data_IF_427606947886
#
_entry.id   IF_427606947886
#
_cell.length_a   1.000
_cell.length_b   1.000
_cell.length_c   1.000
_cell.angle_alpha   90.00
_cell.angle_beta   90.00
_cell.angle_gamma   90.00
#
_symmetry.space_group_name_H-M   'P 1'
#
loop_
_entity.id
_entity.type
_entity.pdbx_description
1 polymer ?
#
# COMPACT_ATOMS: atom_id res chain seq x y z
N UNK A 1 -8.35 19.00 -29.43
CA UNK A 1 -7.44 18.30 -28.86
C UNK A 1 -8.07 17.65 -27.75
N UNK A 2 -9.24 16.82 -28.31
CA UNK A 2 -9.35 15.89 -27.16
C UNK A 2 -8.95 14.36 -27.04
N UNK A 3 -8.83 13.90 -26.22
CA UNK A 3 -7.63 11.97 -26.08
C UNK A 3 -9.06 11.31 -25.37
N UNK A 4 -9.62 11.07 -26.17
CA UNK A 4 -10.71 9.80 -25.81
C UNK A 4 -10.26 8.50 -24.46
N UNK A 5 -10.85 7.74 -23.89
CA UNK A 5 -10.73 6.61 -23.31
C UNK A 5 -12.53 6.09 -22.94
N UNK A 6 -12.55 4.65 -22.76
CA UNK A 6 -13.61 4.29 -22.50
C UNK A 6 -14.30 3.28 -21.44
N UNK A 7 -15.72 3.07 -21.28
CA UNK A 7 -16.14 2.97 -20.06
C UNK A 7 -15.46 1.11 -19.42
N UNK A 8 -14.90 0.68 -20.06
CA UNK A 8 -14.00 -0.65 -19.74
C UNK A 8 -12.43 0.01 -18.94
N UNK A 9 -12.46 1.36 -19.36
CA UNK A 9 -11.13 1.75 -18.30
C UNK A 9 -11.44 1.97 -17.16
N UNK A 10 -11.46 1.31 -16.07
CA UNK A 10 -11.82 2.08 -14.70
C UNK A 10 -10.76 3.25 -14.28
N UNK A 11 -11.04 3.96 -13.82
CA UNK A 11 -10.14 5.29 -12.97
C UNK A 11 -8.95 4.74 -12.88
N UNK A 12 -9.01 4.12 -11.72
CA UNK A 12 -7.93 3.33 -11.15
C UNK A 12 -6.97 2.57 -11.52
N UNK A 13 -7.21 2.20 -12.72
CA UNK A 13 -6.27 1.64 -14.08
C UNK A 13 -6.39 2.16 -15.08
N UNK A 14 -6.48 3.42 -15.10
CA UNK A 14 -6.55 3.99 -16.38
C UNK A 14 -5.58 5.31 -16.88
N UNK A 15 -4.36 4.70 -16.28
CA UNK A 15 -3.05 5.51 -16.60
C UNK A 15 -2.67 5.03 -17.76
N UNK A 16 -2.85 3.95 -18.16
CA UNK A 16 -2.41 3.27 -19.56
C UNK A 16 -2.83 3.93 -20.90
N UNK A 17 -4.33 4.67 -20.59
CA UNK A 17 -5.09 5.20 -21.94
C UNK A 17 -4.67 6.66 -21.61
N UNK A 18 -5.34 7.65 -22.85
CA UNK A 18 -5.35 9.06 -22.69
C UNK A 18 -5.13 9.83 -21.43
N UNK A 19 -5.55 9.04 -20.33
CA UNK A 19 -5.28 9.62 -19.21
C UNK A 19 -3.70 9.77 -18.41
N UNK A 20 -2.92 8.77 -19.13
CA UNK A 20 -1.30 9.08 -19.54
C UNK A 20 -0.84 9.82 -19.93
N UNK A 21 -1.66 10.95 -20.69
CA UNK A 21 -0.92 11.99 -21.57
C UNK A 21 0.10 12.46 -20.74
N UNK A 22 -0.16 12.82 -19.58
CA UNK A 22 0.90 13.85 -18.68
C UNK A 22 2.46 12.73 -18.19
N UNK A 23 2.00 11.65 -18.51
CA UNK A 23 3.04 11.05 -17.75
C UNK A 23 3.73 10.71 -19.56
N UNK A 24 3.25 10.46 -20.61
CA UNK A 24 3.94 10.60 -22.04
C UNK A 24 4.65 12.42 -22.23
N UNK A 25 4.03 13.40 -22.00
CA UNK A 25 4.96 14.39 -22.20
C UNK A 25 6.05 14.94 -21.72
N UNK A 26 5.98 14.33 -20.08
CA UNK A 26 7.12 14.11 -19.27
C UNK A 26 8.45 13.41 -19.39
N UNK A 27 8.19 12.03 -19.53
CA UNK A 27 9.27 11.22 -20.26
C UNK A 27 9.67 10.69 -21.81
N UNK A 28 8.52 11.11 -22.42
CA UNK A 28 8.28 11.05 -23.96
C UNK A 28 7.75 9.86 -24.36
N UNK A 29 7.00 9.59 -25.59
CA UNK A 29 6.19 8.87 -26.05
C UNK A 29 7.02 7.03 -25.99
N UNK A 30 8.15 7.37 -26.30
CA UNK A 30 9.41 6.19 -26.61
C UNK A 30 9.53 5.29 -24.91
N UNK A 31 9.46 6.20 -23.82
CA UNK A 31 9.17 5.39 -22.66
C UNK A 31 8.09 5.48 -21.80
N UNK A 32 7.29 6.07 -22.67
CA UNK A 32 5.75 5.35 -22.36
C UNK A 32 5.07 4.13 -23.12
N UNK A 33 5.21 4.45 -24.47
CA UNK A 33 5.36 3.01 -24.46
C UNK A 33 6.27 1.06 -23.70
N UNK A 34 7.65 2.26 -23.60
CA UNK A 34 8.40 1.25 -22.34
C UNK A 34 7.52 0.85 -21.15
N UNK A 35 6.62 1.46 -20.61
CA UNK A 35 5.88 1.58 -19.12
C UNK A 35 4.76 0.26 -19.71
N UNK A 36 3.74 0.47 -21.15
CA UNK A 36 3.15 -0.46 -21.64
C UNK A 36 3.69 -1.88 -21.97
N UNK A 37 4.94 -1.62 -22.56
CA UNK A 37 5.67 -3.56 -22.87
C UNK A 37 5.62 -3.76 -21.85
N UNK A 38 6.26 -2.95 -20.46
CA UNK A 38 6.42 -3.63 -19.17
C UNK A 38 5.30 -4.11 -18.73
N UNK A 39 3.68 -3.69 -18.88
CA UNK A 39 3.18 -3.99 -18.17
C UNK A 39 2.42 -5.14 -18.91
N UNK A 40 2.62 -5.19 -20.25
CA UNK A 40 2.13 -6.37 -21.04
C UNK A 40 2.57 -7.47 -20.96
N UNK A 41 4.13 -7.61 -20.35
CA UNK A 41 4.65 -8.64 -20.12
C UNK A 41 4.48 -9.57 -18.65
N UNK A 42 3.89 -8.34 -17.87
CA UNK A 42 2.96 -9.07 -16.86
C UNK A 42 1.58 -9.46 -16.93
N UNK A 43 0.86 -9.47 -18.29
CA UNK A 43 -0.18 -9.77 -18.79
C UNK A 43 0.01 -11.00 -18.98
N UNK A 44 0.96 -11.63 -20.02
CA UNK A 44 1.77 -12.58 -20.55
C UNK A 44 2.37 -13.54 -19.37
N UNK A 45 2.74 -13.15 -18.51
CA UNK A 45 3.19 -14.10 -17.42
C UNK A 45 1.58 -14.54 -16.79
N UNK A 46 0.53 -13.44 -16.33
CA UNK A 46 -0.36 -13.87 -15.30
C UNK A 46 -1.10 -14.92 -16.32
N UNK A 47 -1.09 -14.85 -17.49
CA UNK A 47 -2.01 -15.56 -18.81
C UNK A 47 -1.16 -16.80 -18.61
N UNK A 48 -0.29 -17.26 -19.00
CA UNK A 48 0.49 -18.35 -19.22
C UNK A 48 1.27 -19.03 -18.25
N UNK A 49 1.41 -18.18 -17.12
CA UNK A 49 2.30 -19.44 -16.20
C UNK A 49 1.33 -19.75 -15.39
N UNK A 50 2.07 -21.50 -14.96
CA UNK A 50 1.42 -22.09 -14.10
C UNK A 50 1.23 -21.42 -12.85
N UNK A 51 -0.12 -21.79 -12.13
CA UNK A 51 -0.51 -21.32 -11.03
C UNK A 51 0.74 -21.31 -9.85
N UNK A 52 1.54 -22.18 -9.68
CA UNK A 52 2.58 -22.36 -8.87
C UNK A 52 3.88 -21.82 -8.96
N UNK A 53 3.62 -21.05 -9.93
CA UNK A 53 5.33 -19.82 -10.74
C UNK A 53 4.32 -18.94 -11.08
N UNK A 54 3.42 -18.42 -10.84
CA UNK A 54 2.24 -17.37 -11.18
C UNK A 54 2.41 -15.55 -10.57
N UNK A 55 3.38 -14.96 -10.40
CA UNK A 55 3.77 -13.85 -9.57
C UNK A 55 2.51 -13.16 -8.59
N UNK A 56 1.61 -12.76 -9.67
CA UNK A 56 0.64 -12.19 -9.13
C UNK A 56 -0.47 -13.38 -8.10
N UNK A 57 -0.61 -14.50 -8.96
CA UNK A 57 -1.11 -15.73 -7.79
C UNK A 57 -0.48 -15.96 -6.60
N UNK A 58 0.86 -16.22 -6.55
CA UNK A 58 1.63 -16.32 -5.17
C UNK A 58 0.82 -15.51 -4.19
N UNK A 59 1.45 -14.09 -4.87
CA UNK A 59 1.47 -12.60 -4.11
C UNK A 59 -0.15 -12.68 -3.18
N UNK A 60 -1.28 -12.96 -4.00
CA UNK A 60 -2.61 -13.39 -3.60
C UNK A 60 -3.24 -14.24 -2.62
N UNK A 61 -2.52 -15.34 -3.05
CA UNK A 61 -2.38 -16.65 -1.82
C UNK A 61 -1.95 -16.13 -0.76
N UNK A 62 -0.93 -15.67 -1.09
CA UNK A 62 -0.10 -15.00 0.54
C UNK A 62 -0.58 -14.19 1.15
N UNK A 63 -1.46 -13.12 0.30
CA UNK A 63 -2.01 -11.95 1.43
C UNK A 63 -3.75 -12.85 1.47
N UNK A 64 -4.30 -13.55 1.26
CA UNK A 64 -5.16 -14.14 1.38
C UNK A 64 -5.14 -14.89 2.91
N UNK A 65 -3.89 -15.62 2.72
CA UNK A 65 -3.29 -16.81 4.20
C UNK A 65 -3.43 -15.53 5.40
N UNK A 66 -2.75 -13.98 5.08
CA UNK A 66 -2.90 -13.62 5.92
C UNK A 66 -4.02 -12.49 6.76
N UNK A 67 -4.59 -12.29 5.73
CA UNK A 67 -5.73 -11.54 5.60
C UNK A 67 -6.90 -12.67 6.34
N UNK A 68 -7.43 -13.77 5.74
CA UNK A 68 -8.63 -14.54 6.25
C UNK A 68 -8.13 -15.86 7.62
N UNK A 69 -6.63 -15.87 7.39
CA UNK A 69 -6.75 -16.93 8.12
C UNK A 69 -5.45 -16.30 9.74
N UNK A 70 -4.80 -15.25 9.62
CA UNK A 70 -3.99 -14.87 10.29
C UNK A 70 -4.54 -13.25 10.52
N UNK A 71 -6.02 -12.60 10.08
CA UNK A 71 -6.61 -12.13 10.76
C UNK A 71 -5.65 -10.57 10.32
N UNK A 72 -4.57 -10.39 9.56
CA UNK A 72 -3.80 -9.12 9.50
C UNK A 72 -5.10 -8.43 8.24
N UNK A 73 -5.50 -6.93 8.98
CA UNK A 73 -5.98 -6.04 8.25
C UNK A 73 -5.37 -5.02 7.57
N UNK A 74 -4.21 -5.09 7.69
CA UNK A 74 -3.14 -4.37 6.68
C UNK A 74 -1.97 -4.99 6.03
N UNK A 75 -1.60 -4.65 4.80
CA UNK A 75 -0.17 -5.01 4.09
C UNK A 75 0.45 -3.72 4.10
N UNK A 76 2.00 -3.22 4.16
CA UNK A 76 2.37 -2.34 4.23
C UNK A 76 3.61 -2.33 2.68
N UNK A 77 3.11 -1.52 1.97
CA UNK A 77 4.11 -1.71 0.32
C UNK A 77 5.11 -0.49 0.89
N UNK A 78 6.97 -0.93 0.96
CA UNK A 78 7.83 -0.53 1.19
C UNK A 78 9.18 -0.48 0.59
N UNK A 79 8.57 0.36 -1.05
CA UNK A 79 10.02 0.61 -2.06
C UNK A 79 10.93 1.48 -1.05
N UNK A 80 12.32 0.50 -1.38
CA UNK A 80 13.50 1.38 -1.11
C UNK A 80 14.18 2.06 -2.23
N UNK A 81 13.29 2.94 -2.23
CA UNK A 81 13.20 3.78 -4.14
C UNK A 81 12.84 4.97 -3.31
N UNK A 82 13.36 6.48 -3.61
CA UNK A 82 12.33 7.68 -2.94
C UNK A 82 11.70 8.39 -4.52
N UNK A 83 11.93 7.92 -5.75
CA UNK A 83 11.21 7.97 -6.58
C UNK A 83 9.94 7.25 -6.87
N UNK A 84 9.16 5.91 -5.58
CA UNK A 84 8.62 5.38 -5.69
C UNK A 84 7.72 5.88 -4.48
N UNK A 85 8.33 7.09 -3.85
CA UNK A 85 7.23 7.69 -2.67
C UNK A 85 5.89 7.72 -3.05
N UNK A 86 5.00 7.44 -3.94
CA UNK A 86 3.58 7.47 -4.34
C UNK A 86 3.28 5.95 -4.91
N UNK A 87 4.08 5.21 -4.57
CA UNK A 87 3.62 3.75 -5.35
C UNK A 87 2.80 3.15 -4.38
N UNK A 88 3.18 3.04 -2.66
CA UNK A 88 2.08 2.99 -1.71
C UNK A 88 0.85 3.67 -1.77
N UNK A 89 0.67 4.46 -2.07
CA UNK A 89 -0.57 5.43 -2.05
C UNK A 89 -1.47 4.95 -3.12
N UNK A 90 -0.49 4.99 -4.42
CA UNK A 90 -1.18 4.63 -5.61
C UNK A 90 -2.59 3.64 -5.38
N UNK A 91 -1.49 2.34 -4.96
CA UNK A 91 -2.21 1.13 -4.36
C UNK A 91 -2.84 1.21 -3.60
N UNK A 92 -3.26 2.22 -2.92
CA UNK A 92 -4.37 2.37 -1.91
C UNK A 92 -5.30 3.13 -2.75
N UNK A 93 -5.50 3.32 -3.88
CA UNK A 93 -7.28 3.33 -4.69
C UNK A 93 -7.11 2.11 -5.35
N UNK A 94 -6.03 1.33 -5.81
CA UNK A 94 -6.14 0.70 -6.94
C UNK A 94 -6.54 -0.70 -6.10
N UNK A 95 -6.11 -0.79 -4.55
CA UNK A 95 -6.12 -1.89 -4.14
C UNK A 95 -7.42 -1.64 -3.49
N UNK A 96 -8.01 -0.83 -2.00
CA UNK A 96 -8.67 -0.32 -0.98
C UNK A 96 -9.86 -0.15 -2.18
N UNK A 97 -9.79 0.26 -3.24
CA UNK A 97 -11.34 0.86 -3.71
C UNK A 97 -11.69 -0.47 -4.74
N UNK A 98 -10.92 -1.25 -5.08
CA UNK A 98 -11.22 -2.87 -6.02
C UNK A 98 -12.02 -3.60 -4.81
N UNK A 99 -10.92 -3.60 -3.70
CA UNK A 99 -11.58 -5.25 -2.81
C UNK A 99 -12.13 -4.46 -1.71
N UNK A 100 -12.54 -3.66 -1.24
CA UNK A 100 -13.17 -2.81 0.11
C UNK A 100 -14.74 -3.20 -0.52
N UNK A 101 -15.03 -4.35 0.04
CA UNK A 101 -16.14 -4.88 -0.72
C UNK A 101 -16.95 -5.84 0.83
N UNK A 102 -18.32 -5.73 0.82
CA UNK A 102 -18.35 -6.62 1.50
C UNK A 102 -20.09 -7.18 0.89
N UNK A 103 -20.03 -7.17 -0.15
CA UNK A 103 -21.35 -8.19 -1.06
C UNK A 103 -20.87 -8.65 -2.48
N UNK A 104 -20.82 -10.10 -2.18
CA UNK A 104 -20.65 -11.35 -2.91
C UNK A 104 -20.59 -10.90 -4.41
N UNK A 105 -20.89 -11.75 -5.49
CA UNK A 105 -21.06 -12.07 -6.69
C UNK A 105 -22.72 -11.98 -6.83
N UNK A 106 -23.32 -12.59 -6.18
CA UNK A 106 -24.65 -13.39 -5.84
C UNK A 106 -25.65 -12.02 -4.97
N UNK A 107 -24.89 -11.24 -4.64
CA UNK A 107 -25.62 -10.12 -4.06
C UNK A 107 -25.92 -10.23 -2.59
N UNK A 108 -24.95 -11.15 -1.71
CA UNK A 108 -24.90 -11.66 -0.58
C UNK A 108 -24.11 -11.09 0.29
N UNK A 109 -24.25 -10.69 1.47
CA UNK A 109 -23.17 -10.05 2.55
C UNK A 109 -22.41 -11.03 2.71
N UNK A 110 -20.57 -11.04 2.88
CA UNK A 110 -19.78 -11.56 3.10
C UNK A 110 -19.84 -11.77 4.36
N UNK A 111 -19.24 -13.20 4.84
CA UNK A 111 -18.99 -13.44 6.19
C UNK A 111 -17.78 -13.82 6.47
N UNK A 112 -16.55 -13.06 5.60
CA UNK A 112 -14.96 -13.49 5.48
C UNK A 112 -14.41 -11.69 5.68
N UNK A 113 -13.24 -11.92 5.68
CA UNK A 113 -12.58 -10.21 5.36
C UNK A 113 -12.40 -10.64 3.88
N UNK A 114 -12.57 -9.34 3.08
CA UNK A 114 -11.88 -8.96 1.91
C UNK A 114 -10.84 -7.78 1.93
N UNK A 115 -10.87 -6.70 0.62
CA UNK A 115 -9.58 -6.04 0.68
C UNK A 115 -8.95 -5.74 2.42
N UNK A 116 -7.51 -5.52 2.35
CA UNK A 116 -6.92 -5.51 2.92
C UNK A 116 -6.28 -3.54 3.47
N UNK A 117 -6.32 -3.11 4.17
CA UNK A 117 -5.64 -1.83 4.30
C UNK A 117 -4.26 -1.58 3.73
N UNK A 118 -4.36 -0.84 2.44
CA UNK A 118 -2.56 -0.23 1.98
C UNK A 118 -2.10 0.65 2.35
N UNK A 119 -0.93 0.91 3.13
CA UNK A 119 -0.01 1.86 3.51
C UNK A 119 1.21 1.54 3.17
N UNK A 120 1.61 2.75 3.40
CA UNK A 120 3.31 2.50 3.30
C UNK A 120 4.32 4.13 2.95
N UNK A 121 5.53 3.87 3.26
CA UNK A 121 6.19 5.25 2.85
C UNK A 121 7.53 4.80 2.32
N UNK A 122 8.44 5.27 1.55
CA UNK A 122 9.60 4.63 0.76
C UNK A 122 10.81 4.48 2.16
N UNK A 123 12.24 3.40 1.74
CA UNK A 123 13.22 3.16 2.87
C UNK A 123 14.02 4.31 2.90
N UNK A 124 14.53 5.14 3.25
CA UNK A 124 14.54 4.45 4.79
C UNK A 124 13.89 5.37 5.85
N UNK A 125 13.29 6.49 4.90
CA UNK A 125 12.14 7.45 6.29
C UNK A 125 11.01 6.65 7.04
N UNK A 126 10.84 5.12 6.34
CA UNK A 126 9.32 4.40 7.31
C UNK A 126 10.12 3.87 7.95
N UNK A 127 11.63 3.23 7.93
CA UNK A 127 12.47 3.02 8.91
C UNK A 127 12.57 3.59 10.33
N UNK A 128 12.52 4.76 10.52
CA UNK A 128 12.23 6.02 11.13
C UNK A 128 11.34 6.58 11.70
N UNK A 129 10.16 6.09 11.26
CA UNK A 129 8.59 6.33 11.09
C UNK A 129 7.77 5.29 12.19
N UNK A 130 7.60 4.17 11.63
CA UNK A 130 6.57 3.24 12.01
C UNK A 130 7.17 2.02 11.81
N UNK A 131 8.12 1.46 12.39
CA UNK A 131 9.05 -0.01 11.82
C UNK A 131 9.26 -0.32 13.63
N UNK A 132 9.23 0.49 14.37
CA UNK A 132 9.17 -0.46 16.00
C UNK A 132 8.19 -0.79 15.88
N UNK A 133 6.88 -0.09 15.32
CA UNK A 133 5.36 -0.69 15.79
C UNK A 133 5.75 -2.34 14.92
N UNK A 134 5.82 -2.61 13.94
CA UNK A 134 5.81 -3.42 13.05
C UNK A 134 7.13 -4.78 13.74
N UNK A 135 8.11 -4.22 14.34
CA UNK A 135 9.10 -5.24 15.20
C UNK A 135 8.61 -5.75 16.35
N UNK A 136 7.92 -4.88 16.99
CA UNK A 136 7.64 -5.06 18.60
C UNK A 136 6.21 -4.91 19.15
N UNK A 137 5.36 -4.32 17.48
CA UNK A 137 4.01 -4.06 17.87
C UNK A 137 3.39 -5.43 18.52
N UNK A 138 2.04 -5.84 18.22
CA UNK A 138 0.88 -6.78 18.61
C UNK A 138 0.27 -7.18 17.31
N UNK A 139 0.74 -6.14 16.66
CA UNK A 139 0.05 -6.75 14.78
C UNK A 139 0.63 -7.31 14.12
N UNK A 140 0.10 -8.06 13.02
CA UNK A 140 1.20 -8.78 12.24
C UNK A 140 0.76 -8.12 11.08
N UNK A 141 1.68 -7.21 10.39
CA UNK A 141 1.72 -6.69 8.67
C UNK A 141 2.90 -7.46 8.24
N UNK A 142 1.92 -8.10 6.93
CA UNK A 142 2.67 -8.07 6.44
C UNK A 142 3.44 -6.89 5.45
N UNK A 143 4.98 -7.19 5.10
CA UNK A 143 5.42 -5.96 4.30
C UNK A 143 6.17 -6.96 3.21
N UNK A 144 5.81 -6.09 2.02
CA UNK A 144 6.16 -6.30 0.42
C UNK A 144 7.42 -5.30 0.17
N UNK A 145 9.10 -5.22 0.71
CA UNK A 145 9.55 -4.69 0.55
C UNK A 145 10.33 -4.86 -0.59
N UNK A 146 10.82 -3.77 -1.81
CA UNK A 146 10.92 -3.44 -3.31
C UNK A 146 12.05 -2.49 -3.04
N UNK A 147 12.90 -3.46 -3.69
CA UNK A 147 14.87 -2.17 -4.13
C UNK A 147 14.94 -2.38 -5.54
N UNK A 148 15.40 -1.66 -6.59
CA UNK A 148 16.20 -1.79 -7.59
C UNK A 148 17.74 -1.80 -7.32
N UNK A 149 18.56 -2.43 -7.42
CA UNK A 149 19.86 -3.17 -7.35
C UNK A 149 21.12 -1.90 -8.01
N UNK A 150 20.37 -1.35 -9.27
CA UNK A 150 21.24 -0.43 -9.94
C UNK A 150 20.09 1.02 -9.54
N UNK A 151 20.85 2.32 -8.51
CA UNK A 151 20.37 3.14 -8.59
C UNK A 151 20.78 4.37 -10.18
N UNK A 152 19.24 5.22 -10.26
CA UNK A 152 19.82 6.15 -10.88
C UNK A 152 20.60 7.13 -10.98
N UNK A 153 20.78 7.49 -9.55
CA UNK A 153 21.75 8.39 -8.90
C UNK A 153 23.02 7.98 -8.11
N UNK A 154 24.21 7.43 -8.88
CA UNK A 154 25.64 6.43 -8.15
C UNK A 154 26.33 7.70 -7.27
N UNK A 155 25.58 8.28 -5.94
CA UNK A 155 26.85 8.70 -5.70
C UNK A 155 26.80 8.33 -4.13
N UNK A 156 28.20 8.38 -4.30
CA UNK A 156 28.83 7.27 -3.08
C UNK A 156 28.86 6.17 -2.88
N UNK A 157 28.53 6.19 -1.82
CA UNK A 157 27.98 4.56 -0.77
C UNK A 157 26.68 4.79 -0.64
N UNK A 158 25.70 5.47 -0.62
CA UNK A 158 24.47 5.71 -0.68
C UNK A 158 23.43 4.50 -0.83
N UNK A 159 23.70 4.21 -2.36
CA UNK A 159 22.68 2.87 -2.82
C UNK A 159 23.60 1.84 -2.10
N UNK A 160 24.27 1.38 -1.17
CA UNK A 160 25.11 0.02 -0.71
C UNK A 160 24.33 0.29 0.11
N UNK A 161 24.70 1.50 1.13
CA UNK A 161 24.12 1.72 2.93
C UNK A 161 22.58 1.71 2.69
N UNK A 162 21.65 2.11 1.21
CA UNK A 162 20.61 1.59 1.15
C UNK A 162 19.76 0.48 1.18
N UNK A 163 20.68 -0.38 0.31
CA UNK A 163 20.53 -1.80 -0.03
C UNK A 163 20.63 -2.46 1.58
N UNK A 164 21.92 -2.59 2.18
CA UNK A 164 22.32 -3.03 3.67
C UNK A 164 20.78 -3.12 4.70
N UNK A 165 20.49 -1.09 4.28
CA UNK A 165 19.19 -1.71 5.02
C UNK A 165 18.05 -2.33 4.81
N UNK A 166 17.57 -2.19 3.41
CA UNK A 166 16.76 -3.14 2.80
C UNK A 166 16.93 -4.55 3.06
N UNK A 167 18.16 -5.13 3.11
CA UNK A 167 18.59 -6.72 3.58
C UNK A 167 18.40 -6.88 4.93
N UNK A 168 18.53 -6.32 5.57
CA UNK A 168 18.63 -6.27 7.12
C UNK A 168 17.34 -6.11 7.62
N UNK A 169 16.46 -5.20 7.03
CA UNK A 169 14.84 -5.07 7.93
C UNK A 169 14.06 -6.59 7.74
N UNK A 170 13.95 -6.72 6.53
CA UNK A 170 13.71 -8.34 6.50
C UNK A 170 14.40 -9.52 7.07
N UNK A 171 15.39 -9.49 6.85
CA UNK A 171 16.12 -10.74 8.07
C UNK A 171 16.00 -10.07 9.49
N UNK A 172 16.21 -8.98 10.08
CA UNK A 172 15.46 -8.80 11.62
C UNK A 172 13.99 -9.37 11.74
N UNK A 173 13.01 -9.02 10.85
CA UNK A 173 11.59 -9.50 10.62
C UNK A 173 11.57 -10.84 10.71
N UNK A 174 12.50 -12.13 10.15
CA UNK A 174 12.33 -13.04 10.29
C UNK A 174 12.53 -13.85 11.49
N UNK A 175 14.30 -12.90 12.27
CA UNK A 175 14.90 -13.82 13.02
C UNK A 175 14.68 -13.28 14.58
N UNK A 176 14.59 -12.19 14.05
CA UNK A 176 14.26 -11.55 15.37
C UNK A 176 15.60 -11.16 16.41
N UNK A 177 15.53 -11.03 17.90
CA UNK A 177 16.66 -10.98 19.06
C UNK A 177 16.36 -11.83 20.15
N UNK A 178 17.03 -12.77 20.35
CA UNK A 178 17.10 -13.46 21.73
C UNK A 178 16.90 -13.40 23.05
N UNK A 179 16.48 -13.29 23.98
CA UNK A 179 17.03 -12.58 25.30
C UNK A 179 18.72 -13.13 25.53
N UNK A 180 18.73 -14.07 25.20
CA UNK A 180 20.47 -14.61 25.68
C UNK A 180 21.59 -13.86 24.93
N UNK A 181 21.11 -13.37 23.16
CA UNK A 181 22.00 -12.22 22.41
C UNK A 181 21.70 -11.23 22.86
N UNK A 182 20.51 -10.34 23.54
CA UNK A 182 20.42 -9.29 24.28
C UNK A 182 21.20 -9.06 25.63
N UNK A 183 21.43 -9.93 26.38
CA UNK A 183 22.05 -9.85 27.71
C UNK A 183 23.50 -9.82 27.17
N UNK A 184 23.72 -10.62 26.52
CA UNK A 184 25.52 -10.68 25.88
C UNK A 184 25.93 -9.34 25.17
N UNK A 185 25.08 -8.55 24.62
CA UNK A 185 25.27 -7.80 23.83
C UNK A 185 25.57 -6.25 25.18
N UNK A 186 24.51 -6.36 25.82
CA UNK A 186 24.46 -5.37 27.44
C UNK A 186 25.62 -5.43 28.58
N UNK A 187 25.98 -6.88 28.33
CA UNK A 187 27.44 -7.44 29.23
C UNK A 187 28.47 -6.89 28.44
N UNK A 188 28.38 -6.95 26.69
CA UNK A 188 29.59 -6.18 26.37
C UNK A 188 29.36 -4.52 26.23
N UNK A 189 28.65 -4.00 26.26
CA UNK A 189 28.57 -2.73 26.48
C UNK A 189 28.39 -2.19 28.07
N UNK A 190 28.92 -3.18 28.81
CA UNK A 190 29.47 -2.71 30.44
C UNK A 190 28.06 -2.55 31.00
N UNK A 191 27.18 -2.83 31.32
CA UNK A 191 26.24 -2.70 31.68
C UNK A 191 26.26 -3.62 33.02
N UNK A 192 25.47 -3.09 34.37
CA UNK A 192 25.49 -3.35 35.28
C UNK A 192 24.60 -4.59 35.25
N UNK A 193 24.45 -5.86 36.47
CA UNK A 193 23.23 -6.83 36.09
C UNK A 193 21.73 -6.58 36.41
N UNK A 194 21.75 -5.04 37.16
CA UNK A 194 20.14 -4.31 37.48
C UNK A 194 19.88 -3.61 35.92
N UNK A 195 20.72 -3.28 35.37
CA UNK A 195 20.47 -2.64 33.88
C UNK A 195 20.39 -4.21 33.19
N UNK A 196 20.99 -4.80 33.11
CA UNK A 196 21.03 -5.93 32.04
C UNK A 196 19.23 -6.42 32.44
N UNK A 197 18.78 -6.56 33.75
CA UNK A 197 17.86 -7.36 33.43
C UNK A 197 16.47 -6.32 33.61
N UNK A 198 17.00 -5.70 33.94
CA UNK A 198 15.28 -4.25 33.54
C UNK A 198 15.48 -4.17 31.96
N UNK A 199 16.66 -3.70 31.14
CA UNK A 199 16.52 -3.48 29.89
C UNK A 199 16.62 -4.96 28.51
N UNK A 200 16.38 -6.32 29.11
CA UNK A 200 16.22 -7.37 28.74
C UNK A 200 15.25 -7.74 27.75
N UNK A 201 13.79 -7.40 28.57
CA UNK A 201 12.92 -7.85 28.00
C UNK A 201 12.19 -6.72 26.90
N UNK A 202 12.91 -5.13 26.62
CA UNK A 202 12.49 -4.30 25.70
C UNK A 202 13.45 -3.98 24.41
N UNK A 203 14.30 -5.02 24.67
CA UNK A 203 15.44 -4.96 23.70
C UNK A 203 15.17 -6.51 23.09
N UNK A 204 14.42 -7.16 23.52
CA UNK A 204 14.40 -8.84 22.74
C UNK A 204 13.32 -8.34 21.44
N UNK A 205 13.49 -9.09 20.31
CA UNK A 205 12.58 -9.27 19.49
C UNK A 205 12.36 -10.48 18.78
N UNK A 206 10.88 -10.62 18.49
CA UNK A 206 10.29 -11.97 18.95
C UNK A 206 10.58 -12.83 17.12
N UNK A 207 11.05 -11.68 16.07
CA UNK A 207 10.85 -12.12 14.95
C UNK A 207 9.64 -12.80 14.02
N UNK A 208 9.67 -13.79 13.26
CA UNK A 208 8.31 -14.42 12.97
C UNK A 208 7.27 -13.34 11.97
N UNK A 209 7.65 -12.25 11.50
CA UNK A 209 7.49 -11.33 10.81
C UNK A 209 7.59 -11.28 9.26
N UNK A 210 6.61 -11.47 8.98
CA UNK A 210 6.08 -12.31 7.19
C UNK A 210 6.45 -11.12 6.59
N UNK A 211 7.52 -11.28 5.11
CA UNK A 211 7.54 -10.11 4.41
C UNK A 211 8.15 -11.42 3.51
N UNK A 212 7.53 -9.92 1.64
CA UNK A 212 8.07 -10.47 -0.02
C UNK A 212 8.94 -9.45 0.20
N UNK A 213 10.43 -10.18 -0.47
CA UNK A 213 11.55 -9.25 -1.37
C UNK A 213 11.58 -9.36 -2.73
N UNK A 214 11.06 -8.04 -3.23
CA UNK A 214 11.66 -8.16 -4.89
C UNK A 214 12.44 -7.38 -4.97
N UNK A 215 13.35 -8.01 -5.65
CA UNK A 215 14.98 -6.92 -6.04
C UNK A 215 14.56 -6.97 -7.21
N UNK A 216 14.55 -5.70 -8.00
CA UNK A 216 14.99 -5.67 -9.64
C UNK A 216 16.08 -4.85 -9.93
N UNK A 217 16.43 -5.26 -11.46
CA UNK A 217 17.84 -4.63 -11.79
C UNK A 217 17.67 -2.99 -11.33
N UNK A 218 16.48 -2.44 -11.92
CA UNK A 218 16.69 -0.99 -12.03
C UNK A 218 15.29 -0.68 -11.88
N UNK A 219 14.88 0.48 -11.84
CA UNK A 219 13.47 1.44 -11.95
C UNK A 219 13.37 2.32 -13.21
N UNK A 220 13.37 1.15 -14.52
CA UNK A 220 13.08 1.43 -15.61
C UNK A 220 11.53 1.91 -16.33
N UNK A 221 11.24 2.30 -17.12
CA UNK A 221 9.56 2.36 -17.36
C UNK A 221 8.87 1.13 -17.31
N UNK A 222 9.61 0.21 -18.12
CA UNK A 222 9.31 -1.49 -18.60
C UNK A 222 9.19 -1.88 -17.17
N UNK A 223 10.12 -2.25 -15.88
CA UNK A 223 9.85 -2.98 -15.19
C UNK A 223 8.72 -1.72 -13.94
N UNK A 224 8.68 -0.59 -13.91
CA UNK A 224 7.82 -0.39 -13.48
C UNK A 224 6.80 -0.33 -13.95
N UNK A 225 6.33 -0.82 -15.26
CA UNK A 225 4.66 -1.11 -15.38
C UNK A 225 4.41 -2.39 -15.36
N UNK A 226 6.00 -3.11 -15.52
CA UNK A 226 5.96 -4.90 -15.08
C UNK A 226 4.96 -5.05 -13.41
N UNK A 227 5.82 -3.88 -12.78
CA UNK A 227 5.85 -3.79 -10.93
C UNK A 227 4.10 -3.51 -10.85
N UNK A 228 3.19 -2.02 -11.69
CA UNK A 228 2.26 -1.83 -11.82
C UNK A 228 1.34 -3.14 -11.85
N UNK A 229 1.12 -3.12 -13.28
CA UNK A 229 0.41 -4.87 -13.87
C UNK A 229 0.56 -6.06 -12.88
N UNK A 230 1.40 -6.39 -11.71
CA UNK A 230 1.99 -7.24 -11.26
C UNK A 230 0.94 -7.32 -9.72
N UNK A 231 0.80 -6.26 -9.48
CA UNK A 231 -0.25 -5.71 -8.25
C UNK A 231 -1.67 -5.82 -8.49
N UNK A 232 -1.95 -4.74 -9.95
CA UNK A 232 -3.31 -4.75 -10.27
C UNK A 232 -3.97 -6.72 -10.58
N UNK A 233 -3.15 -7.49 -11.10
CA UNK A 233 -3.65 -9.00 -11.42
C UNK A 233 -3.39 -9.73 -9.82
N UNK A 234 -3.01 -9.02 -8.87
CA UNK A 234 -3.04 -9.77 -7.40
C UNK A 234 -4.08 -9.23 -7.13
N UNK A 235 -4.80 -8.20 -7.39
CA UNK A 235 -6.34 -7.81 -6.85
C UNK A 235 -6.95 -8.12 -7.51
N UNK A 236 -6.69 -8.45 -9.04
CA UNK A 236 -7.74 -9.22 -9.42
C UNK A 236 -8.12 -10.64 -8.76
N UNK A 237 -7.27 -11.16 -8.35
CA UNK A 237 -6.91 -12.83 -8.22
C UNK A 237 -7.69 -12.57 -6.41
N UNK A 238 -7.52 -12.13 -5.70
CA UNK A 238 -7.87 -11.92 -4.78
C UNK A 238 -9.15 -11.42 -4.98
N UNK A 239 -9.99 -10.93 -5.37
CA UNK A 239 -11.48 -10.62 -5.76
C UNK A 239 -12.24 -11.52 -6.83
N UNK A 240 -11.43 -11.82 -6.95
CA UNK A 240 -12.26 -13.36 -7.75
C UNK A 240 -12.72 -14.88 -6.74
N UNK A 241 -11.17 -14.68 -6.16
CA UNK A 241 -11.41 -15.73 -4.60
C UNK A 241 -12.47 -15.36 -3.57
N UNK A 242 -12.31 -14.08 -3.96
CA UNK A 242 -13.35 -13.29 -2.16
C UNK A 242 -14.41 -13.28 -2.95
N UNK A 243 -14.84 -13.90 -4.26
CA UNK A 243 -16.28 -13.91 -5.22
C UNK A 243 -17.09 -12.32 -5.07
N UNK A 244 -15.92 -11.41 -5.37
CA UNK A 244 -16.82 -9.84 -4.93
C UNK A 244 -16.63 -9.38 -6.46
N UNK A 245 -17.11 -8.33 -6.46
CA UNK A 245 -16.59 -7.52 -8.02
C UNK A 245 -15.64 -6.29 -7.70
N UNK A 246 -14.60 -6.29 -8.25
CA UNK A 246 -13.12 -5.39 -8.18
C UNK A 246 -13.00 -4.16 -8.66
N UNK A 247 -14.28 -3.86 -9.75
CA UNK A 247 -13.99 -2.96 -10.71
C UNK A 247 -15.70 -1.95 -10.88
N UNK A 248 -15.90 -2.05 -9.82
CA UNK A 248 -17.42 -1.24 -9.81
C UNK A 248 -16.77 -0.21 -8.20
N UNK A 249 -17.45 0.60 -7.60
CA UNK A 249 -17.39 1.56 -6.54
C UNK A 249 -18.63 2.13 -6.30
N UNK A 250 -19.45 1.72 -5.87
CA UNK A 250 -20.56 1.98 -5.31
C UNK A 250 -20.91 3.15 -3.92
N UNK A 251 -20.01 2.56 -3.31
CA UNK A 251 -19.83 3.14 -2.25
C UNK A 251 -19.40 4.54 -2.05
N UNK A 252 -18.85 5.35 -3.10
CA UNK A 252 -18.57 6.52 -3.33
C UNK A 252 -19.60 7.78 -3.51
N UNK A 253 -21.09 7.18 -4.10
CA UNK A 253 -22.02 8.23 -4.33
C UNK A 253 -22.70 8.69 -2.81
N UNK A 254 -23.07 7.75 -2.02
CA UNK A 254 -23.41 8.18 -0.43
C UNK A 254 -23.09 9.78 -0.04
N UNK A 255 -21.29 9.46 -0.16
CA UNK A 255 -20.84 10.91 0.43
C UNK A 255 -21.13 12.09 -0.95
N UNK A 256 -21.24 11.96 -2.13
CA UNK A 256 -21.68 12.80 -3.08
C UNK A 256 -23.24 13.40 -3.06
N UNK A 257 -23.95 12.46 -2.85
CA UNK A 257 -24.96 12.53 -2.33
C UNK A 257 -25.65 13.47 -1.39
N UNK A 258 -24.59 13.56 -0.46
CA UNK A 258 -24.75 14.24 0.68
C UNK A 258 -24.01 15.56 0.93
N UNK A 259 -22.94 15.78 -0.09
CA UNK A 259 -22.73 17.32 -0.18
C UNK A 259 -22.96 17.67 -0.52
N UNK A 260 -23.71 17.21 -2.05
CA UNK A 260 -24.69 17.77 -2.98
C UNK A 260 -25.89 18.62 -2.02
N UNK A 261 -26.20 17.95 -0.96
CA UNK A 261 -27.48 18.37 0.11
C UNK A 261 -27.02 19.89 0.78
N UNK A 262 -25.94 18.98 1.31
CA UNK A 262 -24.85 20.00 2.08
C UNK A 262 -24.44 21.24 1.56
N UNK A 263 -23.84 21.00 -0.14
CA UNK A 263 -23.21 22.49 -0.25
C UNK A 263 -24.37 23.76 -0.31
N UNK A 264 -25.70 24.06 -0.80
CA UNK A 264 -26.47 25.12 -0.62
C UNK A 264 -26.42 25.58 0.56
N UNK A 265 -26.77 24.36 1.81
CA UNK A 265 -26.85 24.68 3.22
C UNK A 265 -25.72 25.87 3.63
N UNK A 266 -24.87 25.58 2.84
CA UNK A 266 -23.28 26.23 3.63
C UNK A 266 -23.04 27.40 2.95
N UNK A 267 -24.17 28.15 2.15
CA UNK A 267 -24.30 29.31 1.23
C UNK A 267 -25.07 30.62 2.04
N UNK A 268 -26.24 30.06 2.94
CA UNK A 268 -26.95 30.68 3.55
C UNK A 268 -26.62 30.97 5.01
N UNK A 269 -27.12 32.15 5.29
CA UNK A 269 -26.92 32.52 7.14
C UNK A 269 -28.03 31.75 7.95
N UNK A 270 -28.75 31.03 7.56
CA UNK A 270 -29.60 29.89 8.39
C UNK A 270 -29.12 28.88 9.39
N UNK A 271 -29.70 28.94 10.08
CA UNK A 271 -29.37 27.78 11.31
C UNK A 271 -29.77 26.42 10.38
N UNK A 272 -28.84 25.58 10.58
CA UNK A 272 -29.27 24.25 10.37
C UNK A 272 -29.40 23.64 10.90
N UNK A 273 -30.43 22.34 11.02
CA UNK A 273 -30.96 21.61 11.86
C UNK A 273 -32.18 20.27 11.66
N UNK A 274 -31.87 19.85 10.26
CA UNK A 274 -32.25 18.81 8.97
C UNK A 274 -31.69 17.47 9.37
N UNK A 275 -30.24 17.95 9.93
CA UNK A 275 -29.45 16.42 9.61
C UNK A 275 -29.20 15.99 11.15
N UNK A 276 -28.37 14.85 12.44
CA UNK A 276 -27.96 14.67 12.91
C UNK A 276 -27.25 15.95 14.02
N UNK A 277 -27.30 15.67 14.80
CA UNK A 277 -26.75 16.74 15.77
C UNK A 277 -25.31 17.38 16.04
N UNK A 278 -24.01 16.49 15.48
CA UNK A 278 -23.01 16.02 15.15
C UNK A 278 -23.06 17.42 14.03
N UNK A 279 -23.45 16.63 12.88
CA UNK A 279 -23.60 17.44 11.23
C UNK A 279 -24.48 18.60 11.54
N UNK A 280 -25.36 19.32 12.37
CA UNK A 280 -25.62 20.47 12.62
C UNK A 280 -25.10 21.83 13.07
N UNK A 281 -24.51 21.05 14.07
CA UNK A 281 -23.96 21.47 15.30
C UNK A 281 -22.07 21.92 14.72
N UNK A 282 -21.59 21.43 13.53
CA UNK A 282 -20.42 21.47 12.55
C UNK A 282 -21.08 22.68 12.09
N UNK A 283 -21.98 22.38 11.11
CA UNK A 283 -22.19 23.69 9.85
C UNK A 283 -22.33 24.95 11.03
N UNK A 284 -23.42 24.89 11.73
CA UNK A 284 -23.77 25.88 12.43
C UNK A 284 -22.07 26.90 12.66
N UNK A 285 -21.48 26.07 13.42
CA UNK A 285 -19.84 26.14 14.21
C UNK A 285 -19.24 27.39 13.26
N UNK A 286 -18.85 26.36 12.12
CA UNK A 286 -18.27 27.11 10.33
C UNK A 286 -18.85 28.22 10.24
N UNK A 287 -20.23 28.28 9.66
CA UNK A 287 -21.10 29.40 9.62
C UNK A 287 -20.50 30.66 10.69
N UNK A 288 -20.68 30.05 12.18
CA UNK A 288 -20.50 31.37 12.80
C UNK A 288 -18.68 32.07 12.44
N UNK A 289 -18.03 30.84 12.28
CA UNK A 289 -16.40 31.38 12.07
C UNK A 289 -16.12 32.46 10.99
N UNK A 290 -17.26 31.91 10.19
CA UNK A 290 -16.93 32.38 8.93
C UNK A 290 -17.16 33.67 8.72
N UNK A 291 -18.90 34.23 9.22
CA UNK A 291 -18.91 35.28 9.62
C UNK A 291 -18.24 36.22 10.43
N UNK A 292 -17.24 36.15 11.40
CA UNK A 292 -16.60 36.65 11.96
C UNK A 292 -15.22 36.95 11.54
N UNK A 293 -14.84 36.40 10.44
CA UNK A 293 -13.85 36.80 9.32
C UNK A 293 -14.30 37.85 8.30
#
# INVERSE_FOLDING_TARGET
>A
NMFEFWDWVGGRYSLWSAIGLSITLTIGYENFEKLLKGAHQADLHFKNEAIEKNIPVIMSLLGIWYTNFFGSQSEAILPYDQYMHRFAAYFQQGNMESNGKFIDRNGTAVNYTTGPVIWGEPGTNGQHAFYQLIHQGTLVIPCDFIAPAISHNPIGDHHDKLLSNYFAQTEALLNGKTNAEVVAELKQSKKTAKEIETLTPFKFFAGNKPTNSFLVKKITPETLGFLIATYEHKIFTQGVIWNIFSYDQWGVELGKQLANKILPELTDNNKVDNHDSSTNGLINQYKNWKTQA
#
